data_IF_166137580516
#
_entry.id   IF_166137580516
#
_cell.length_a   1.000
_cell.length_b   1.000
_cell.length_c   1.000
_cell.angle_alpha   90.00
_cell.angle_beta   90.00
_cell.angle_gamma   90.00
#
_symmetry.space_group_name_H-M   'P 1'
#
loop_
_entity.id
_entity.type
_entity.pdbx_description
1 polymer ?
#
# COMPACT_ATOMS: atom_id res chain seq x y z
N UNK A 1 63.16 45.53 21.23
CA UNK A 1 61.64 46.04 20.62
C UNK A 1 61.61 44.84 18.89
N UNK A 2 62.75 44.70 18.07
CA UNK A 2 62.59 44.41 16.82
C UNK A 2 62.28 42.69 16.82
N UNK A 3 62.80 41.82 17.60
CA UNK A 3 62.36 40.64 18.21
C UNK A 3 60.90 40.33 18.02
N UNK A 4 60.04 40.87 18.61
CA UNK A 4 58.83 40.56 19.12
C UNK A 4 57.90 41.04 17.99
N UNK A 5 58.12 42.17 17.01
CA UNK A 5 57.76 42.39 15.88
C UNK A 5 57.78 41.45 14.97
N UNK A 6 59.44 40.89 14.66
CA UNK A 6 59.05 39.99 14.12
C UNK A 6 58.26 38.54 13.95
N UNK A 7 58.54 38.06 15.38
CA UNK A 7 57.85 36.87 16.03
C UNK A 7 56.00 36.98 15.67
N UNK A 8 55.49 38.55 15.75
CA UNK A 8 54.06 38.74 15.47
C UNK A 8 53.96 38.40 14.42
N UNK A 9 54.56 39.02 13.41
CA UNK A 9 54.10 38.89 12.01
C UNK A 9 54.53 37.39 11.51
N UNK A 10 55.41 36.89 12.08
CA UNK A 10 55.44 35.04 11.80
C UNK A 10 54.52 34.43 12.38
N UNK A 11 53.89 34.66 13.21
CA UNK A 11 52.77 34.29 14.18
C UNK A 11 51.25 34.21 13.28
N UNK A 12 51.48 35.64 12.53
CA UNK A 12 49.96 36.24 11.79
C UNK A 12 50.17 35.50 10.62
N UNK A 13 51.06 35.75 9.95
CA UNK A 13 51.95 34.65 8.73
C UNK A 13 51.12 33.42 8.37
N UNK A 14 51.55 32.51 9.58
CA UNK A 14 51.07 31.40 9.99
C UNK A 14 49.88 31.05 10.15
N UNK A 15 48.95 31.86 11.10
CA UNK A 15 47.63 31.65 10.81
C UNK A 15 46.95 32.44 9.61
N UNK A 16 46.89 33.11 8.92
CA UNK A 16 46.79 33.28 7.45
C UNK A 16 46.92 32.25 6.42
N UNK A 17 48.12 31.63 6.89
CA UNK A 17 48.49 30.07 6.02
C UNK A 17 47.00 29.30 6.14
N UNK A 18 47.20 28.56 7.61
CA UNK A 18 45.86 27.69 8.17
C UNK A 18 44.67 28.19 8.20
N UNK A 19 44.18 29.52 7.80
CA UNK A 19 42.85 29.81 8.08
C UNK A 19 42.33 29.86 6.34
N UNK A 20 43.84 30.16 5.00
CA UNK A 20 43.30 29.77 3.66
C UNK A 20 43.43 28.29 3.31
N UNK A 21 43.59 27.25 4.31
CA UNK A 21 44.01 26.05 4.43
C UNK A 21 42.44 25.21 4.63
N UNK A 22 42.27 25.65 5.87
CA UNK A 22 40.76 25.29 5.94
C UNK A 22 39.28 25.64 5.27
N UNK A 23 39.66 26.72 4.56
CA UNK A 23 38.78 27.49 3.77
C UNK A 23 38.54 26.38 2.79
N UNK A 24 39.95 25.93 1.78
CA UNK A 24 39.61 25.51 0.55
C UNK A 24 39.37 24.02 0.84
N UNK A 25 39.31 23.32 2.26
CA UNK A 25 38.89 21.71 2.66
C UNK A 25 37.86 22.08 2.41
N UNK A 26 36.92 23.32 3.26
CA UNK A 26 35.32 23.27 3.50
C UNK A 26 34.87 23.79 2.16
N UNK A 27 35.32 23.99 1.20
CA UNK A 27 34.66 24.87 -0.47
C UNK A 27 34.71 22.91 -1.07
N UNK A 28 35.94 22.32 -0.63
CA UNK A 28 35.87 20.90 -1.49
C UNK A 28 34.67 20.16 -0.72
N UNK A 29 34.36 20.32 0.21
CA UNK A 29 33.45 19.45 0.94
C UNK A 29 31.81 20.06 0.18
N UNK A 30 31.77 21.28 0.37
CA UNK A 30 30.26 21.72 0.10
C UNK A 30 30.07 21.73 -1.50
N UNK A 31 31.31 21.19 -2.51
CA UNK A 31 31.04 20.99 -3.73
C UNK A 31 30.74 19.57 -3.89
N UNK A 32 31.57 18.53 -2.96
CA UNK A 32 31.13 17.43 -3.38
C UNK A 32 30.10 16.67 -2.37
N UNK A 33 29.42 17.40 -1.53
CA UNK A 33 27.87 17.11 -1.11
C UNK A 33 27.00 17.62 -1.69
N UNK A 34 27.31 18.55 -2.48
CA UNK A 34 26.09 19.38 -3.94
C UNK A 34 26.24 18.50 -4.74
N UNK A 35 27.20 18.31 -5.58
CA UNK A 35 27.41 17.14 -6.06
C UNK A 35 26.49 15.94 -6.13
N UNK A 36 27.25 15.40 -4.78
CA UNK A 36 26.18 13.76 -4.27
C UNK A 36 24.97 14.19 -4.16
N UNK A 37 24.34 15.62 -3.95
CA UNK A 37 22.98 15.66 -3.93
C UNK A 37 22.46 15.61 -5.28
N UNK A 38 22.74 16.13 -6.22
CA UNK A 38 22.43 15.94 -7.47
C UNK A 38 21.76 15.24 -7.93
N UNK A 39 23.06 14.24 -8.31
CA UNK A 39 23.10 13.05 -8.40
C UNK A 39 21.92 12.37 -7.52
N UNK A 40 21.79 12.15 -6.29
CA UNK A 40 21.07 11.32 -6.27
C UNK A 40 19.45 11.48 -6.38
N UNK A 41 19.33 13.19 -6.45
CA UNK A 41 18.24 13.63 -7.06
C UNK A 41 17.90 13.32 -8.60
N UNK A 42 18.86 12.94 -9.50
CA UNK A 42 18.95 12.50 -10.90
C UNK A 42 18.59 10.85 -10.57
N UNK A 43 19.29 10.19 -10.10
CA UNK A 43 18.37 8.88 -9.74
C UNK A 43 17.17 8.90 -9.31
N UNK A 44 16.73 9.46 -8.53
CA UNK A 44 15.40 9.27 -8.00
C UNK A 44 14.64 9.62 -9.02
N UNK A 45 14.94 10.87 -9.85
CA UNK A 45 13.80 11.10 -10.66
C UNK A 45 13.86 10.25 -11.99
N UNK A 46 14.92 9.84 -12.51
CA UNK A 46 15.07 8.51 -13.72
C UNK A 46 14.44 7.36 -12.96
N UNK A 47 14.53 7.08 -11.89
CA UNK A 47 14.32 5.60 -10.97
C UNK A 47 11.87 5.96 -10.93
N UNK A 48 11.62 7.39 -10.41
CA UNK A 48 10.48 7.16 -10.83
C UNK A 48 9.98 7.53 -11.87
N UNK A 49 10.33 7.81 -13.25
CA UNK A 49 9.77 7.83 -14.29
C UNK A 49 9.98 6.28 -14.87
N UNK A 50 11.03 5.45 -14.78
CA UNK A 50 11.08 4.03 -14.66
C UNK A 50 9.94 2.96 -14.23
N UNK A 51 9.79 3.09 -12.65
CA UNK A 51 8.48 2.89 -12.60
C UNK A 51 7.07 3.11 -12.74
N UNK A 52 7.01 4.54 -13.25
CA UNK A 52 5.93 5.00 -13.63
C UNK A 52 5.82 4.45 -15.47
N UNK A 53 6.45 3.71 -15.77
CA UNK A 53 6.62 3.52 -17.28
C UNK A 53 6.46 2.25 -17.33
N UNK A 54 6.63 0.97 -16.28
CA UNK A 54 6.60 -0.15 -15.70
C UNK A 54 5.27 -0.21 -15.57
N UNK A 55 4.56 0.95 -15.10
CA UNK A 55 3.30 1.07 -15.12
C UNK A 55 2.54 0.83 -16.03
N UNK A 56 3.15 1.73 -16.78
CA UNK A 56 2.44 1.91 -18.62
C UNK A 56 2.40 1.14 -19.70
N UNK A 57 2.84 -0.04 -19.62
CA UNK A 57 3.41 -1.25 -20.12
C UNK A 57 2.54 -2.38 -20.41
N UNK A 58 1.50 -2.36 -18.61
CA UNK A 58 0.75 -3.73 -19.10
C UNK A 58 -0.42 -3.20 -19.76
N UNK A 59 -0.91 -3.09 -20.79
CA UNK A 59 -2.30 -2.98 -21.01
C UNK A 59 -2.94 -2.55 -20.62
N UNK A 60 -4.09 -0.96 -21.40
CA UNK A 60 -5.04 -0.91 -21.20
C UNK A 60 -6.22 -1.44 -19.76
N UNK A 61 -5.55 -1.54 -18.76
CA UNK A 61 -6.69 -1.31 -17.78
C UNK A 61 -7.21 -0.02 -17.72
N UNK A 62 -8.62 -0.23 -17.87
CA UNK A 62 -9.91 0.80 -17.51
C UNK A 62 -9.72 1.31 -16.21
N UNK A 63 -9.23 2.18 -15.68
CA UNK A 63 -9.40 2.94 -14.22
C UNK A 63 -10.93 2.74 -13.98
N UNK A 64 -11.52 2.05 -13.60
CA UNK A 64 -12.74 1.69 -13.09
C UNK A 64 -13.56 3.47 -13.24
N UNK A 65 -14.90 2.59 -14.15
CA UNK A 65 -15.42 3.89 -14.70
C UNK A 65 -16.59 4.11 -13.71
N UNK A 66 -16.64 5.29 -12.43
CA UNK A 66 -17.57 5.69 -11.93
C UNK A 66 -18.79 5.41 -12.78
N UNK A 67 -19.66 4.52 -12.32
CA UNK A 67 -21.19 4.59 -12.45
C UNK A 67 -21.63 5.69 -12.26
N UNK A 68 -22.48 6.79 -12.69
CA UNK A 68 -23.10 7.98 -12.01
C UNK A 68 -24.47 7.07 -12.43
N UNK A 69 -25.42 7.66 -12.45
CA UNK A 69 -26.61 7.08 -12.41
C UNK A 69 -27.14 7.75 -13.44
N UNK A 70 -27.00 8.37 -13.92
CA UNK A 70 -27.26 8.69 -15.39
C UNK A 70 -27.02 8.14 -16.54
N UNK A 71 -26.15 7.60 -16.39
CA UNK A 71 -25.26 6.64 -17.57
C UNK A 71 -25.58 5.16 -17.78
N UNK A 72 -26.37 4.88 -16.45
CA UNK A 72 -26.85 3.45 -16.75
C UNK A 72 -28.08 2.75 -17.36
N UNK A 73 -27.74 2.41 -18.70
CA UNK A 73 -28.72 2.23 -19.55
C UNK A 73 -29.96 1.05 -18.87
N UNK A 74 -31.09 1.60 -17.63
CA UNK A 74 -31.74 1.02 -16.95
C UNK A 74 -32.34 0.04 -17.13
N UNK A 75 -31.88 -0.89 -17.42
CA UNK A 75 -33.10 -2.43 -17.24
C UNK A 75 -32.26 -2.54 -16.15
N UNK A 76 -33.16 -2.14 -14.94
CA UNK A 76 -33.09 -3.14 -13.48
C UNK A 76 -32.51 -4.53 -13.61
N UNK A 77 -31.64 -4.84 -13.23
CA UNK A 77 -31.28 -6.47 -13.38
C UNK A 77 -32.57 -6.78 -12.15
N UNK A 78 -33.32 -7.86 -12.72
CA UNK A 78 -34.27 -8.68 -12.06
C UNK A 78 -33.51 -9.03 -10.83
N UNK A 79 -33.67 -8.42 -9.70
CA UNK A 79 -33.15 -9.09 -8.27
C UNK A 79 -34.55 -10.04 -8.37
N UNK A 80 -33.88 -10.91 -7.97
CA UNK A 80 -34.90 -12.12 -7.79
C UNK A 80 -34.70 -11.86 -6.51
N UNK A 81 -35.61 -12.26 -5.30
CA UNK A 81 -35.65 -12.13 -4.19
C UNK A 81 -35.59 -13.67 -3.77
N UNK A 82 -34.46 -14.23 -3.90
CA UNK A 82 -34.32 -15.45 -2.50
C UNK A 82 -35.04 -15.28 -1.57
N UNK A 83 -36.01 -16.11 -1.28
CA UNK A 83 -36.52 -16.68 0.19
C UNK A 83 -35.91 -15.82 0.92
N UNK A 84 -35.76 -15.79 2.40
CA UNK A 84 -34.58 -15.18 3.62
C UNK A 84 -34.56 -16.96 4.22
N UNK A 85 -35.62 -17.65 4.17
CA UNK A 85 -35.49 -19.59 4.23
C UNK A 85 -34.53 -20.37 3.29
N UNK A 86 -34.24 -19.75 2.07
CA UNK A 86 -33.88 -20.39 1.19
C UNK A 86 -32.01 -20.68 1.37
N UNK A 87 -31.59 -21.73 2.23
CA UNK A 87 -30.68 -21.62 2.47
C UNK A 87 -29.69 -22.76 1.24
N UNK A 88 -30.58 -23.27 0.55
CA UNK A 88 -30.32 -24.62 -0.49
C UNK A 88 -30.17 -24.45 -2.13
N UNK A 89 -30.34 -23.10 -2.04
CA UNK A 89 -30.14 -22.87 -3.95
C UNK A 89 -29.17 -21.24 -3.36
N UNK A 90 -28.54 -21.22 -4.42
CA UNK A 90 -27.34 -20.55 -5.19
C UNK A 90 -27.63 -20.61 -6.42
N UNK A 91 -28.42 -19.18 -7.13
CA UNK A 91 -28.81 -18.96 -8.55
C UNK A 91 -29.04 -20.37 -8.80
N UNK A 92 -27.92 -21.28 -9.24
CA UNK A 92 -28.18 -21.81 -10.40
C UNK A 92 -27.62 -23.55 -9.59
N UNK A 93 -27.16 -23.60 -8.29
CA UNK A 93 -26.92 -24.65 -7.52
C UNK A 93 -27.69 -25.64 -6.62
N UNK A 94 -28.83 -26.60 -7.05
CA UNK A 94 -29.78 -26.98 -6.12
C UNK A 94 -29.67 -27.73 -5.03
N UNK A 95 -27.95 -27.92 -4.95
CA UNK A 95 -27.70 -28.54 -4.11
C UNK A 95 -26.66 -28.30 -2.67
N UNK A 96 -26.45 -26.47 -2.97
CA UNK A 96 -25.52 -26.10 -2.34
C UNK A 96 -25.74 -25.76 -0.85
N UNK A 97 -24.97 -25.48 0.07
CA UNK A 97 -25.42 -25.42 1.32
C UNK A 97 -24.68 -24.88 2.15
N UNK A 98 -25.07 -23.98 2.84
CA UNK A 98 -24.10 -22.88 3.38
C UNK A 98 -24.41 -23.59 5.04
N UNK A 99 -23.08 -24.09 5.10
CA UNK A 99 -22.35 -24.77 6.18
C UNK A 99 -22.65 -23.51 7.78
N UNK A 100 -21.80 -22.40 7.47
CA UNK A 100 -21.73 -21.61 8.24
C UNK A 100 -22.41 -20.14 7.42
N UNK A 101 -23.87 -19.98 7.97
CA UNK A 101 -24.31 -18.55 8.02
C UNK A 101 -24.09 -17.78 9.24
N UNK A 102 -23.56 -16.63 9.35
CA UNK A 102 -23.97 -15.81 10.25
C UNK A 102 -24.66 -14.59 9.47
N UNK A 103 -25.99 -14.41 10.74
CA UNK A 103 -26.77 -13.43 10.29
C UNK A 103 -26.30 -12.21 10.24
N UNK A 104 -26.38 -11.31 9.21
CA UNK A 104 -25.50 -9.78 8.81
C UNK A 104 -26.33 -9.00 9.05
N UNK A 105 -27.56 -8.85 8.58
CA UNK A 105 -28.40 -7.40 8.23
C UNK A 105 -29.48 -7.53 9.29
N UNK A 106 -29.65 -7.99 10.02
CA UNK A 106 -30.76 -7.56 11.65
C UNK A 106 -30.66 -5.81 11.88
N UNK A 107 -29.63 -5.15 11.90
CA UNK A 107 -29.61 -4.16 11.93
C UNK A 107 -29.07 -2.97 10.19
N UNK A 108 -29.74 -1.67 9.93
CA UNK A 108 -29.69 -1.35 9.40
C UNK A 108 -28.27 -0.21 9.62
N UNK A 109 -27.14 -0.76 9.96
CA UNK A 109 -26.21 0.06 10.72
C UNK A 109 -25.01 -0.02 9.72
N UNK A 110 -25.05 -0.64 8.64
CA UNK A 110 -23.48 -1.22 7.84
C UNK A 110 -23.79 -0.14 6.58
N UNK A 111 -22.89 0.59 6.32
CA UNK A 111 -23.00 1.39 4.88
C UNK A 111 -22.25 0.79 3.89
N UNK A 112 -20.59 -0.10 5.08
CA UNK A 112 -19.93 -1.04 3.71
C UNK A 112 -19.77 -2.06 4.51
N UNK A 113 -19.70 -3.25 3.94
CA UNK A 113 -19.54 -4.40 3.94
C UNK A 113 -17.98 -4.90 2.98
N UNK A 114 -17.39 -5.44 3.80
CA UNK A 114 -16.17 -6.08 3.25
C UNK A 114 -16.05 -7.96 3.23
N UNK A 115 -16.81 -8.43 1.82
CA UNK A 115 -16.27 -9.82 0.98
C UNK A 115 -14.80 -10.14 0.92
N UNK A 116 -14.14 -11.06 1.61
CA UNK A 116 -12.87 -11.17 0.83
C UNK A 116 -13.14 -12.81 1.12
N UNK A 117 -12.76 -13.24 -0.67
CA UNK A 117 -12.39 -14.56 -1.17
C UNK A 117 -11.49 -15.27 -0.48
N UNK A 118 -11.46 -16.45 0.51
CA UNK A 118 -10.73 -17.41 0.76
C UNK A 118 -10.53 -18.63 0.64
N UNK A 119 -9.46 -19.45 1.02
CA UNK A 119 -9.70 -20.97 1.51
C UNK A 119 -9.27 -21.21 2.63
N UNK A 120 -9.84 -22.84 2.82
CA UNK A 120 -9.73 -23.19 4.99
C UNK A 120 -7.98 -22.71 4.71
N UNK A 121 -7.39 -23.56 3.74
CA UNK A 121 -5.88 -23.20 3.72
C UNK A 121 -5.29 -22.12 4.39
N UNK A 122 -6.13 -21.11 4.29
CA UNK A 122 -4.86 -19.66 4.29
C UNK A 122 -5.75 -19.15 5.63
N UNK A 123 -5.98 -19.59 6.59
CA UNK A 123 -5.74 -19.43 7.70
C UNK A 123 -5.36 -18.57 9.05
N UNK A 124 -3.70 -18.58 8.57
CA UNK A 124 -2.96 -17.61 8.81
C UNK A 124 -3.08 -15.68 7.68
N UNK A 125 -3.64 -16.09 6.95
CA UNK A 125 -3.92 -15.03 6.06
C UNK A 125 -5.48 -14.17 6.64
N UNK A 126 -6.18 -15.03 6.88
CA UNK A 126 -7.56 -14.83 7.91
C UNK A 126 -7.39 -13.78 8.90
N UNK A 127 -6.54 -14.59 9.61
CA UNK A 127 -6.25 -14.01 10.76
C UNK A 127 -5.65 -12.73 10.63
N UNK A 128 -4.35 -12.54 9.80
CA UNK A 128 -3.75 -11.07 9.56
C UNK A 128 -4.79 -10.54 9.18
N UNK A 129 -5.76 -10.28 8.12
CA UNK A 129 -6.67 -9.71 7.87
C UNK A 129 -7.75 -9.36 9.45
N UNK A 130 -8.27 -9.85 10.20
CA UNK A 130 -9.04 -9.84 11.09
C UNK A 130 -8.31 -9.09 12.26
N UNK A 131 -7.29 -9.21 12.54
CA UNK A 131 -5.95 -8.58 12.87
C UNK A 131 -6.08 -6.92 12.87
N UNK A 132 -6.11 -6.59 11.50
CA UNK A 132 -5.48 -5.29 10.81
C UNK A 132 -6.76 -4.93 10.55
N UNK A 133 -7.12 -4.70 9.62
CA UNK A 133 -8.65 -3.97 8.64
C UNK A 133 -9.80 -4.37 9.45
N UNK A 134 -9.88 -5.44 9.18
CA UNK A 134 -11.57 -5.87 9.09
C UNK A 134 -11.75 -5.97 10.62
N UNK A 135 -11.46 -4.95 11.50
CA UNK A 135 -11.61 -4.30 13.15
C UNK A 135 -12.71 -3.31 12.94
N UNK A 136 -12.87 -3.06 11.62
CA UNK A 136 -12.80 -1.36 11.26
C UNK A 136 -13.87 -1.55 10.22
N UNK A 137 -14.43 -2.26 9.93
CA UNK A 137 -15.51 -2.92 8.86
C UNK A 137 -15.83 -3.79 8.83
N UNK A 138 -17.26 -4.41 8.69
CA UNK A 138 -17.91 -5.66 9.05
C UNK A 138 -17.32 -6.58 7.29
N UNK A 139 -16.69 -7.66 8.20
CA UNK A 139 -15.89 -8.50 7.16
C UNK A 139 -16.30 -10.16 7.42
N UNK A 140 -16.68 -10.58 5.98
CA UNK A 140 -17.05 -11.83 5.76
C UNK A 140 -16.20 -12.70 4.70
N UNK A 141 -15.82 -13.88 4.97
CA UNK A 141 -14.47 -14.82 4.47
C UNK A 141 -15.51 -16.26 3.69
N UNK A 142 -15.67 -16.00 2.56
CA UNK A 142 -16.56 -16.75 1.58
C UNK A 142 -15.37 -17.81 1.29
N UNK A 143 -15.65 -18.91 1.62
CA UNK A 143 -14.80 -20.30 1.40
C UNK A 143 -15.53 -21.15 1.12
N UNK A 144 -15.32 -21.90 -0.07
CA UNK A 144 -15.47 -23.31 -1.20
C UNK A 144 -14.61 -23.92 0.44
N UNK A 145 -15.52 -25.66 0.69
CA UNK A 145 -15.08 -26.72 1.24
C UNK A 145 -14.14 -27.50 -0.16
N UNK A 146 -12.76 -27.55 0.13
CA UNK A 146 -11.71 -29.24 -0.69
C UNK A 146 -12.51 -30.03 -0.25
N UNK A 147 -13.13 -30.84 -0.28
CA UNK A 147 -13.76 -32.05 -0.54
C UNK A 147 -14.02 -32.47 1.45
N UNK A 148 -14.84 -33.61 1.03
CA UNK A 148 -15.49 -33.86 2.68
C UNK A 148 -15.37 -34.68 3.21
N UNK A 149 -13.40 -34.69 3.66
CA UNK A 149 -12.66 -34.91 4.48
C UNK A 149 -11.88 -34.08 5.03
N UNK A 150 -11.89 -32.89 4.88
CA UNK A 150 -11.74 -31.60 5.63
C UNK A 150 -12.72 -31.68 6.89
N UNK A 151 -12.74 -31.69 8.45
CA UNK A 151 -13.02 -32.05 9.46
C UNK A 151 -12.95 -30.06 9.90
N UNK A 152 -14.02 -29.85 10.09
CA UNK A 152 -14.41 -28.39 10.93
C UNK A 152 -13.55 -27.75 11.99
N UNK A 153 -12.47 -28.74 12.54
CA UNK A 153 -11.72 -28.32 13.48
C UNK A 153 -10.22 -27.50 12.98
N UNK A 154 -10.04 -27.54 12.13
CA UNK A 154 -8.88 -26.64 10.98
C UNK A 154 -9.13 -25.95 10.30
N UNK A 155 -10.53 -24.99 10.29
CA UNK A 155 -11.22 -23.84 9.88
C UNK A 155 -10.74 -22.54 10.31
#
# INVERSE_FOLDING_TARGET
>A
MIMTKIIYLFKKKQLTIRRNAMIGRLYSLIISLGGLTLITFSLWSVWSKIVSVNESHTGHVEYYRILTTENVTSKPFEVHTLSNADLHSLIDLPSFNFKINKEVCNSTSHLIVALVHTAPSHHVKRQAIRDTWAKMIPTYFFMGLPDSNVTQNQV
#
